data_IF_681343453751
#
_entry.id   IF_681343453751
#
_cell.length_a   1.000
_cell.length_b   1.000
_cell.length_c   1.000
_cell.angle_alpha   90.00
_cell.angle_beta   90.00
_cell.angle_gamma   90.00
#
_symmetry.space_group_name_H-M   'P 1'
#
loop_
_entity.id
_entity.type
_entity.pdbx_description
1 polymer ?
#
# COMPACT_ATOMS: atom_id res chain seq x y z
N UNK A 1 11.61 -59.84 39.77
CA UNK A 1 12.30 -60.30 38.32
C UNK A 1 11.21 -60.57 36.98
N UNK A 2 11.01 -59.57 36.43
CA UNK A 2 11.11 -59.22 35.57
C UNK A 2 11.19 -60.65 34.00
N UNK A 3 10.84 -60.60 33.33
CA UNK A 3 10.61 -59.28 31.92
C UNK A 3 9.41 -59.77 31.18
N UNK A 4 9.17 -58.30 30.23
CA UNK A 4 8.13 -58.45 29.24
C UNK A 4 8.20 -56.65 28.81
N UNK A 5 9.32 -56.45 28.12
CA UNK A 5 9.90 -55.57 27.02
C UNK A 5 8.90 -56.26 25.93
N UNK A 6 8.00 -54.86 25.73
CA UNK A 6 8.33 -53.27 25.23
C UNK A 6 8.43 -53.72 23.62
N UNK A 7 7.25 -52.84 22.93
CA UNK A 7 7.28 -52.27 21.49
C UNK A 7 6.26 -51.64 21.21
N UNK A 8 5.68 -50.59 21.49
CA UNK A 8 4.59 -49.82 21.16
C UNK A 8 5.35 -48.77 20.39
N UNK A 9 5.19 -48.34 18.98
CA UNK A 9 5.91 -46.82 18.17
C UNK A 9 4.95 -46.56 18.63
N UNK A 10 5.68 -44.87 19.08
CA UNK A 10 5.46 -43.58 19.73
C UNK A 10 4.71 -43.21 18.07
N UNK A 11 3.55 -43.57 17.72
CA UNK A 11 2.89 -42.35 16.49
C UNK A 11 2.50 -41.04 16.46
N UNK A 12 3.22 -40.26 16.12
CA UNK A 12 2.47 -38.97 15.92
C UNK A 12 0.98 -38.87 15.98
N UNK A 13 0.44 -38.33 17.23
CA UNK A 13 -0.71 -38.03 17.58
C UNK A 13 -0.75 -36.26 17.05
N UNK A 14 -0.84 -36.16 16.22
CA UNK A 14 -1.27 -34.47 15.42
C UNK A 14 -2.67 -34.35 16.32
N UNK A 15 -2.76 -33.41 17.12
CA UNK A 15 -3.81 -33.45 18.39
C UNK A 15 -5.02 -32.76 17.65
N UNK A 16 -6.31 -33.53 17.18
CA UNK A 16 -7.17 -33.07 17.08
C UNK A 16 -8.08 -32.34 17.77
N UNK A 17 -7.34 -31.05 17.60
CA UNK A 17 -8.48 -29.95 18.57
C UNK A 17 -9.61 -29.19 18.11
N UNK A 18 -11.03 -30.16 18.39
CA UNK A 18 -12.23 -29.17 17.82
C UNK A 18 -11.59 -27.75 18.24
N UNK A 19 -11.75 -27.19 18.85
CA UNK A 19 -11.83 -26.32 19.14
C UNK A 19 -10.43 -24.82 18.41
N UNK A 20 -9.35 -25.56 18.20
CA UNK A 20 -8.35 -25.11 16.98
C UNK A 20 -9.19 -24.87 15.86
N UNK A 21 -9.59 -26.24 15.72
CA UNK A 21 -10.77 -26.11 14.03
C UNK A 21 -11.87 -25.11 13.69
N UNK A 22 -12.41 -25.14 14.94
CA UNK A 22 -13.99 -24.29 14.79
C UNK A 22 -13.50 -22.55 15.01
N UNK A 23 -11.91 -22.35 15.67
CA UNK A 23 -11.73 -20.81 15.55
C UNK A 23 -10.90 -21.07 14.14
N UNK A 24 -10.67 -21.72 13.44
CA UNK A 24 -9.82 -21.76 12.20
C UNK A 24 -10.90 -21.55 11.24
N UNK A 25 -11.97 -21.76 11.38
CA UNK A 25 -13.30 -22.18 10.38
C UNK A 25 -13.75 -20.52 10.04
N UNK A 26 -13.57 -19.42 10.97
CA UNK A 26 -13.83 -17.91 10.91
C UNK A 26 -12.47 -17.50 9.45
N UNK A 27 -11.80 -17.56 9.89
CA UNK A 27 -10.58 -17.04 8.51
C UNK A 27 -11.43 -17.76 7.29
N UNK A 28 -11.48 -18.96 7.03
CA UNK A 28 -12.37 -19.96 6.35
C UNK A 28 -13.79 -19.44 5.85
N UNK A 29 -14.65 -18.75 6.81
CA UNK A 29 -16.04 -18.13 6.32
C UNK A 29 -15.14 -16.78 5.96
N UNK A 30 -14.33 -16.35 6.00
CA UNK A 30 -13.98 -15.16 5.96
C UNK A 30 -13.44 -14.62 4.28
N UNK A 31 -12.64 -15.51 3.80
CA UNK A 31 -12.26 -15.82 3.02
C UNK A 31 -13.23 -16.60 1.60
N UNK A 32 -13.96 -17.47 2.20
CA UNK A 32 -15.26 -17.61 1.35
C UNK A 32 -16.18 -16.20 1.09
N UNK A 33 -16.64 -15.69 1.77
CA UNK A 33 -17.50 -14.20 1.70
C UNK A 33 -16.68 -13.20 1.13
N UNK A 34 -15.03 -13.02 0.76
CA UNK A 34 -14.76 -12.36 0.30
C UNK A 34 -14.60 -12.66 -1.34
N UNK A 35 -14.56 -14.07 -1.29
CA UNK A 35 -14.28 -14.91 -2.73
C UNK A 35 -15.80 -14.80 -3.40
N UNK A 36 -17.02 -14.63 -2.78
CA UNK A 36 -18.64 -14.65 -2.93
C UNK A 36 -18.66 -13.31 -3.33
N UNK A 37 -18.04 -12.26 -3.25
CA UNK A 37 -18.26 -10.62 -2.77
C UNK A 37 -19.77 -10.22 -1.40
N UNK A 38 -19.43 -11.96 -0.87
CA UNK A 38 -20.72 -11.65 0.55
C UNK A 38 -20.37 -11.22 1.90
N UNK A 39 -20.42 -9.80 1.76
CA UNK A 39 -19.92 -8.85 2.53
C UNK A 39 -21.08 -9.57 3.97
N UNK A 40 -21.95 -9.81 4.11
CA UNK A 40 -22.82 -10.51 5.30
C UNK A 40 -21.87 -12.18 5.60
N UNK A 41 -21.71 -12.54 4.71
CA UNK A 41 -20.64 -13.59 5.04
C UNK A 41 -19.50 -13.47 5.49
N UNK A 42 -18.77 -12.71 5.08
CA UNK A 42 -17.63 -11.91 5.64
C UNK A 42 -18.15 -11.67 7.35
N UNK A 43 -19.10 -11.29 7.41
CA UNK A 43 -19.09 -10.57 8.48
C UNK A 43 -19.72 -11.20 9.58
N UNK A 44 -20.19 -12.64 9.24
CA UNK A 44 -20.56 -13.93 10.39
C UNK A 44 -19.68 -14.08 11.19
N UNK A 45 -17.90 -13.89 10.97
CA UNK A 45 -17.29 -14.16 11.61
C UNK A 45 -17.01 -13.41 12.83
N UNK A 46 -17.55 -12.44 12.37
CA UNK A 46 -17.33 -11.07 14.41
C UNK A 46 -18.48 -11.20 14.67
N UNK A 47 -18.18 -10.73 15.78
CA UNK A 47 -19.12 -10.23 17.07
C UNK A 47 -20.15 -9.31 16.53
N UNK A 48 -21.29 -9.53 17.05
CA UNK A 48 -22.25 -8.41 17.00
C UNK A 48 -22.11 -7.22 17.19
N UNK A 49 -21.22 -6.96 18.47
CA UNK A 49 -20.49 -5.59 19.19
C UNK A 49 -19.09 -5.90 18.95
N UNK A 50 -18.29 -6.12 18.14
CA UNK A 50 -16.98 -6.70 17.72
C UNK A 50 -16.56 -5.04 17.71
N UNK A 51 -15.35 -5.35 18.51
CA UNK A 51 -13.92 -4.27 18.38
C UNK A 51 -13.08 -4.30 17.31
N UNK A 52 -13.33 -3.88 15.75
CA UNK A 52 -12.98 -4.17 14.47
C UNK A 52 -12.07 -2.62 14.29
N UNK A 53 -10.57 -2.90 14.20
CA UNK A 53 -9.78 -1.70 13.90
C UNK A 53 -8.74 -2.21 12.45
N UNK A 54 -9.19 -1.04 10.95
CA UNK A 54 -8.95 -1.32 10.15
C UNK A 54 -7.17 -1.11 9.87
N UNK A 55 -6.80 -1.69 8.65
CA UNK A 55 -5.36 -0.86 8.64
C UNK A 55 -5.30 0.52 8.64
N UNK A 56 -6.49 1.30 8.21
CA UNK A 56 -5.86 2.85 7.96
C UNK A 56 -6.56 2.88 10.17
N UNK A 57 -6.78 2.62 10.88
CA UNK A 57 -7.22 2.67 12.19
C UNK A 57 -8.83 3.42 11.78
N UNK A 58 -9.71 3.37 11.00
CA UNK A 58 -10.68 3.25 11.15
C UNK A 58 -11.81 2.06 12.33
N UNK A 59 -12.44 2.54 12.52
CA UNK A 59 -13.12 1.61 13.63
C UNK A 59 -14.77 1.36 13.47
N UNK A 60 -15.04 0.95 12.40
CA UNK A 60 -17.21 0.62 11.91
C UNK A 60 -17.37 0.49 13.25
N UNK A 61 -18.66 0.39 13.06
CA UNK A 61 -19.36 0.04 14.51
C UNK A 61 -19.69 -1.50 14.21
N UNK A 62 -19.47 -2.48 15.34
CA UNK A 62 -19.69 -3.89 15.28
C UNK A 62 -19.73 -4.17 13.89
N UNK A 63 -20.16 -5.37 14.09
CA UNK A 63 -20.65 -6.40 12.87
C UNK A 63 -21.22 -5.58 11.79
N UNK A 64 -22.19 -4.65 11.82
CA UNK A 64 -23.19 -4.59 10.82
C UNK A 64 -22.40 -3.40 9.76
N UNK A 65 -21.28 -2.52 10.75
CA UNK A 65 -20.33 -1.61 10.15
C UNK A 65 -19.07 -2.15 9.45
N UNK A 66 -18.61 -3.75 9.94
CA UNK A 66 -18.00 -4.40 8.88
C UNK A 66 -18.73 -4.58 7.90
N UNK A 67 -19.48 -5.18 7.82
CA UNK A 67 -20.34 -5.72 6.92
C UNK A 67 -20.69 -4.63 5.51
N UNK A 68 -21.02 -3.16 6.02
CA UNK A 68 -21.41 -2.51 5.37
C UNK A 68 -20.23 -1.74 4.73
N UNK A 69 -18.50 -1.52 5.31
CA UNK A 69 -17.77 -1.92 4.50
C UNK A 69 -17.46 -2.39 4.02
N UNK A 70 -17.45 -3.48 3.92
CA UNK A 70 -17.14 -4.69 2.84
C UNK A 70 -17.78 -4.96 1.87
N UNK A 71 -19.23 -4.79 2.24
CA UNK A 71 -19.81 -4.47 1.13
C UNK A 71 -19.83 -3.51 -0.15
N UNK A 72 -18.89 -2.24 0.21
CA UNK A 72 -18.41 -1.30 -0.48
C UNK A 72 -17.20 -1.83 -0.97
N UNK A 73 -16.46 -2.23 -0.27
CA UNK A 73 -15.24 -2.69 -0.92
C UNK A 73 -15.12 -3.82 -2.00
N UNK A 74 -16.24 -5.17 -1.93
CA UNK A 74 -16.50 -5.88 -3.05
C UNK A 74 -17.10 -5.63 -4.12
N UNK A 75 -17.47 -3.91 -4.06
CA UNK A 75 -18.22 -3.53 -5.02
C UNK A 75 -17.59 -2.55 -5.95
N UNK A 76 -16.52 -2.31 -5.66
CA UNK A 76 -15.04 -1.35 -5.98
C UNK A 76 -13.80 -2.00 -6.16
N UNK A 77 -12.41 -1.59 -5.10
CA UNK A 77 -11.30 -1.92 -5.18
C UNK A 77 -11.09 -3.62 -4.92
N UNK A 78 -12.19 -4.13 -4.32
CA UNK A 78 -11.69 -6.01 -3.90
C UNK A 78 -13.04 -6.94 -5.03
N UNK A 79 -13.31 -6.18 -6.06
CA UNK A 79 -14.30 -6.75 -6.85
C UNK A 79 -13.49 -7.97 -7.18
N UNK A 80 -13.52 -9.42 -7.33
CA UNK A 80 -13.44 -10.15 -8.19
C UNK A 80 -11.83 -10.79 -7.47
N UNK A 81 -11.35 -10.06 -6.21
CA UNK A 81 -10.37 -10.65 -5.82
C UNK A 81 -10.42 -11.87 -4.55
N UNK A 82 -9.52 -12.44 -4.25
CA UNK A 82 -9.58 -13.34 -3.45
C UNK A 82 -8.66 -13.05 -1.91
N UNK A 83 -9.27 -13.61 -0.63
CA UNK A 83 -8.52 -13.46 0.56
C UNK A 83 -7.38 -14.50 0.74
N UNK A 84 -6.67 -14.80 0.45
CA UNK A 84 -5.90 -16.12 1.63
C UNK A 84 -5.38 -15.72 3.05
N UNK A 85 -6.29 -16.30 3.48
CA UNK A 85 -6.34 -16.23 5.05
C UNK A 85 -5.50 -17.52 5.87
N UNK A 86 -4.45 -17.42 6.81
CA UNK A 86 -3.46 -18.01 7.06
C UNK A 86 -3.60 -17.94 8.96
N UNK A 87 -4.07 -19.27 9.75
CA UNK A 87 -4.25 -18.63 11.23
C UNK A 87 -2.50 -19.52 11.77
N UNK A 88 -1.59 -18.50 11.76
CA UNK A 88 -0.31 -19.22 12.50
C UNK A 88 -0.07 -19.26 13.61
N UNK A 89 -1.01 -18.72 14.98
CA UNK A 89 -0.84 -18.97 16.08
C UNK A 89 -2.03 -18.77 16.65
N UNK A 90 -3.07 -19.94 17.60
CA UNK A 90 -3.97 -20.03 18.60
C UNK A 90 -3.08 -20.24 20.17
N UNK A 91 -3.74 -19.09 21.06
CA UNK A 91 -3.86 -19.38 21.95
C UNK A 91 -4.44 -18.62 23.27
N UNK A 92 -5.52 -20.09 23.87
CA UNK A 92 -5.75 -20.09 24.82
C UNK A 92 -5.56 -19.26 26.24
N UNK A 93 -6.37 -18.28 26.67
CA UNK A 93 -6.44 -17.68 27.65
C UNK A 93 -7.12 -18.13 28.63
N UNK A 94 -8.24 -18.79 28.47
CA UNK A 94 -9.14 -19.32 29.61
C UNK A 94 -10.29 -20.39 28.48
N UNK A 95 -10.81 -21.55 29.31
CA UNK A 95 -11.53 -22.01 28.25
C UNK A 95 -13.04 -21.20 27.82
N UNK A 96 -12.87 -21.39 26.21
CA UNK A 96 -14.31 -20.40 25.30
C UNK A 96 -13.36 -19.11 25.42
N UNK A 97 -11.87 -18.64 25.35
CA UNK A 97 -11.52 -17.63 25.27
C UNK A 97 -9.74 -17.14 24.82
N UNK A 98 -9.05 -16.86 23.25
CA UNK A 98 -8.07 -17.20 22.22
C UNK A 98 -7.77 -15.78 22.37
N UNK A 99 -6.63 -16.01 21.78
CA UNK A 99 -6.10 -14.58 20.68
C UNK A 99 -5.40 -15.53 20.08
N UNK A 100 -5.76 -15.41 18.27
CA UNK A 100 -5.25 -15.48 17.19
C UNK A 100 -4.31 -14.57 16.46
N UNK A 101 -3.27 -15.58 15.79
CA UNK A 101 -2.23 -14.33 14.52
C UNK A 101 -3.09 -15.36 13.80
N UNK A 102 -2.95 -13.75 12.83
CA UNK A 102 -3.64 -14.57 11.23
C UNK A 102 -2.81 -13.48 10.28
N UNK A 103 -2.04 -14.29 9.35
CA UNK A 103 -1.84 -13.58 8.19
C UNK A 103 -2.42 -13.93 6.93
N UNK A 104 -2.91 -12.65 6.16
CA UNK A 104 -4.03 -12.91 5.22
C UNK A 104 -3.24 -11.60 3.75
N UNK A 105 -3.57 -12.54 2.82
CA UNK A 105 -3.04 -11.93 1.37
C UNK A 105 -4.21 -11.43 0.67
N UNK A 106 -4.55 -10.53 0.26
CA UNK A 106 -5.41 -10.15 -1.18
C UNK A 106 -5.13 -10.61 -2.34
N UNK A 107 -5.56 -11.22 -2.99
CA UNK A 107 -5.07 -11.92 -4.41
C UNK A 107 -5.96 -11.42 -5.36
N UNK A 108 -5.19 -10.72 -6.62
CA UNK A 108 -6.30 -10.55 -8.18
C UNK A 108 -6.86 -12.11 -8.69
N UNK A 109 -7.72 -12.19 -9.19
CA UNK A 109 -8.12 -13.07 -10.40
C UNK A 109 -6.94 -13.99 -10.90
N UNK A 110 -5.61 -13.44 -11.07
CA UNK A 110 -4.99 -14.01 -11.44
C UNK A 110 -3.67 -14.54 -10.69
N UNK A 111 -3.85 -14.59 -9.69
CA UNK A 111 -3.31 -15.24 -8.36
C UNK A 111 -2.52 -13.89 -7.80
N UNK A 112 -1.88 -12.28 -8.67
CA UNK A 112 -1.06 -11.50 -8.17
C UNK A 112 -1.27 -11.50 -6.90
N UNK A 113 -0.01 -11.31 -5.88
CA UNK A 113 -0.69 -10.88 -4.89
C UNK A 113 -0.61 -8.97 -4.57
N UNK A 114 -1.83 -8.93 -4.06
CA UNK A 114 -2.11 -7.40 -4.04
C UNK A 114 -1.58 -6.46 -2.84
N UNK A 115 -1.40 -7.07 -1.70
CA UNK A 115 -1.46 -6.59 -0.19
C UNK A 115 -1.51 -7.56 0.47
N UNK A 116 -0.30 -7.50 1.33
CA UNK A 116 -0.21 -8.70 2.86
C UNK A 116 -0.70 -7.37 3.98
N UNK A 117 -1.60 -8.75 5.08
CA UNK A 117 -2.16 -8.21 6.51
C UNK A 117 -1.69 -9.03 7.52
N UNK A 118 -0.88 -8.65 8.65
CA UNK A 118 -0.46 -9.14 10.10
C UNK A 118 -2.19 -8.93 11.10
N UNK A 119 -2.78 -10.01 11.26
CA UNK A 119 -4.00 -9.90 11.96
C UNK A 119 -4.05 -10.14 13.33
N UNK A 120 -3.97 -9.40 15.05
CA UNK A 120 -4.33 -10.04 15.63
C UNK A 120 -5.96 -9.89 16.46
N UNK A 121 -6.52 -10.93 16.41
CA UNK A 121 -7.62 -11.28 17.06
C UNK A 121 -8.17 -12.01 18.22
N UNK A 122 -9.00 -11.66 18.85
CA UNK A 122 -9.80 -11.83 20.36
C UNK A 122 -11.21 -12.91 19.76
N UNK A 123 -10.96 -14.30 20.40
CA UNK A 123 -12.29 -15.13 19.45
C UNK A 123 -12.60 -15.42 20.74
N UNK A 124 -14.20 -15.39 20.99
CA UNK A 124 -14.96 -16.12 21.72
C UNK A 124 -15.97 -16.66 21.94
N UNK A 125 -15.84 -18.15 22.22
CA UNK A 125 -17.05 -18.74 22.43
C UNK A 125 -18.41 -18.50 22.89
N UNK A 126 -19.47 -18.44 21.85
CA UNK A 126 -20.53 -17.59 22.12
C UNK A 126 -21.89 -18.95 22.36
N UNK A 127 -21.54 -20.04 22.17
CA UNK A 127 -22.32 -21.18 22.50
C UNK A 127 -22.15 -21.74 23.80
N UNK A 128 -23.25 -22.46 24.23
CA UNK A 128 -23.01 -23.66 25.68
C UNK A 128 -22.70 -24.55 25.07
N UNK A 129 -22.29 -25.98 25.87
CA UNK A 129 -22.16 -27.45 25.74
C UNK A 129 -23.30 -28.36 24.93
N UNK A 130 -24.60 -27.42 24.73
CA UNK A 130 -25.58 -28.25 23.91
C UNK A 130 -26.38 -27.46 23.15
N UNK A 131 -25.43 -26.48 22.53
CA UNK A 131 -25.78 -26.04 21.03
C UNK A 131 -24.51 -25.93 20.40
N UNK A 132 -24.89 -25.46 19.31
CA UNK A 132 -23.38 -25.62 17.98
C UNK A 132 -22.77 -24.54 18.89
N UNK A 133 -21.03 -25.27 18.91
CA UNK A 133 -19.83 -24.36 19.52
C UNK A 133 -19.70 -23.52 18.33
N UNK A 134 -20.42 -21.83 18.98
CA UNK A 134 -20.02 -20.81 18.28
C UNK A 134 -18.69 -20.13 18.42
N UNK A 135 -18.16 -20.00 17.69
CA UNK A 135 -16.79 -19.03 17.89
C UNK A 135 -16.98 -17.89 17.40
N UNK A 136 -16.86 -17.26 17.26
CA UNK A 136 -16.58 -15.31 16.96
C UNK A 136 -15.75 -14.60 17.11
N UNK A 137 -15.08 -13.37 16.20
CA UNK A 137 -13.67 -12.85 16.41
C UNK A 137 -14.66 -11.44 17.29
N UNK A 138 -14.33 -11.51 18.76
CA UNK A 138 -14.86 -10.04 19.66
C UNK A 138 -14.25 -8.90 19.36
N UNK A 139 -12.82 -9.18 19.05
CA UNK A 139 -11.85 -8.20 18.71
C UNK A 139 -10.96 -8.49 17.27
N UNK A 140 -10.70 -7.44 16.67
CA UNK A 140 -9.51 -7.42 15.66
C UNK A 140 -8.81 -6.00 15.22
N UNK A 141 -7.79 -6.11 15.22
CA UNK A 141 -6.49 -5.52 14.74
C UNK A 141 -5.82 -6.00 13.97
N UNK A 142 -6.20 -5.75 12.46
CA UNK A 142 -4.87 -5.62 11.53
C UNK A 142 -4.20 -4.64 11.00
N UNK A 143 -3.10 -4.82 10.29
CA UNK A 143 -1.94 -4.10 10.14
C UNK A 143 -1.65 -4.46 8.55
N UNK A 144 -0.53 -3.64 7.65
CA UNK A 144 0.38 -4.13 6.74
C UNK A 144 1.62 -3.96 7.17
N UNK A 145 2.40 -5.02 7.55
CA UNK A 145 3.42 -4.67 7.67
C UNK A 145 4.50 -4.27 6.83
N UNK A 146 5.53 -4.14 7.68
CA UNK A 146 6.75 -3.11 7.14
C UNK A 146 7.58 -4.13 6.35
N UNK A 147 8.13 -4.05 5.11
CA UNK A 147 8.69 -4.65 4.58
C UNK A 147 10.28 -4.63 5.20
N UNK A 148 10.70 -6.25 5.53
CA UNK A 148 11.93 -5.65 6.35
C UNK A 148 13.17 -5.85 5.39
N UNK A 149 14.08 -4.37 5.95
CA UNK A 149 15.32 -3.79 5.04
C UNK A 149 15.90 -5.27 4.40
N UNK A 150 15.89 -5.95 2.97
CA UNK A 150 16.81 -6.98 2.77
C UNK A 150 17.89 -6.65 3.58
N UNK A 151 18.35 -7.56 3.92
CA UNK A 151 19.81 -7.64 4.85
C UNK A 151 21.06 -7.46 4.21
N UNK A 152 21.96 -6.73 4.11
CA UNK A 152 22.73 -5.96 3.14
C UNK A 152 23.69 -7.75 2.68
N UNK A 153 23.20 -7.77 1.72
CA UNK A 153 24.28 -8.52 0.91
C UNK A 153 25.26 -7.57 0.37
N UNK A 154 26.57 -7.80 1.24
CA UNK A 154 27.62 -7.03 0.78
C UNK A 154 27.76 -7.20 -0.80
N UNK A 155 27.53 -6.02 -1.44
CA UNK A 155 28.23 -5.99 -3.02
C UNK A 155 29.69 -6.29 -3.04
N UNK A 156 29.44 -7.51 -3.68
CA UNK A 156 30.93 -7.35 -4.83
C UNK A 156 30.89 -6.88 -5.70
N UNK A 157 32.03 -6.54 -5.55
CA UNK A 157 32.45 -5.26 -6.61
C UNK A 157 32.65 -6.41 -8.15
N UNK A 158 31.79 -5.59 -9.08
CA UNK A 158 32.23 -6.36 -10.78
C UNK A 158 33.61 -5.96 -11.02
N UNK A 159 34.20 -6.80 -11.92
CA UNK A 159 36.22 -6.95 -12.21
C UNK A 159 35.37 -5.85 -13.72
N UNK A 160 36.74 -5.36 -14.28
CA UNK A 160 36.89 -3.98 -14.96
C UNK A 160 36.81 -4.55 -16.17
N UNK A 161 35.83 -4.66 -17.21
CA UNK A 161 36.24 -4.63 -18.79
C UNK A 161 37.02 -3.96 -19.32
N UNK A 162 37.64 -4.60 -20.05
CA UNK A 162 38.55 -3.99 -21.48
C UNK A 162 38.02 -3.06 -22.18
N UNK A 163 38.57 -1.56 -23.16
CA UNK A 163 38.62 -0.86 -23.99
C UNK A 163 37.69 -1.39 -25.26
N UNK A 164 36.73 -1.04 -25.48
CA UNK A 164 36.04 -0.65 -27.11
C UNK A 164 36.05 0.36 -27.35
N UNK A 165 37.45 0.63 -28.72
CA UNK A 165 37.46 1.57 -29.22
C UNK A 165 35.88 2.00 -30.12
N UNK A 166 35.70 3.33 -30.10
CA UNK A 166 34.39 3.94 -31.08
C UNK A 166 35.04 5.05 -31.75
N UNK A 167 34.31 4.81 -32.99
CA UNK A 167 34.05 6.15 -34.15
C UNK A 167 33.34 7.37 -33.47
N UNK A 168 34.42 8.45 -33.76
CA UNK A 168 33.88 10.14 -33.25
C UNK A 168 32.10 10.24 -33.53
N UNK A 169 31.65 10.22 -32.03
CA UNK A 169 30.35 10.60 -32.09
C UNK A 169 30.63 12.58 -31.74
N UNK A 170 29.50 12.74 -32.18
CA UNK A 170 29.34 14.55 -32.50
C UNK A 170 29.34 14.55 -30.68
N UNK A 171 30.29 15.64 -30.57
CA UNK A 171 30.15 16.89 -28.96
C UNK A 171 29.13 16.25 -28.46
N UNK A 172 28.64 15.97 -26.95
CA UNK A 172 27.55 16.12 -26.68
C UNK A 172 27.33 17.52 -26.25
N UNK A 173 26.36 18.38 -26.69
CA UNK A 173 25.57 19.47 -25.80
C UNK A 173 25.45 19.63 -24.42
N UNK A 174 25.97 20.38 -23.87
CA UNK A 174 26.00 20.21 -22.41
C UNK A 174 24.59 19.89 -21.57
N UNK A 175 23.96 18.39 -21.81
CA UNK A 175 23.19 17.77 -20.77
C UNK A 175 23.19 17.84 -19.78
N UNK A 176 23.01 19.13 -18.57
CA UNK A 176 22.93 18.80 -17.58
C UNK A 176 22.28 18.24 -16.22
N UNK A 177 22.45 17.83 -15.57
CA UNK A 177 22.36 16.66 -14.75
C UNK A 177 20.77 16.97 -14.46
N UNK A 178 19.71 15.77 -14.40
CA UNK A 178 18.32 16.11 -14.33
C UNK A 178 18.43 16.90 -12.63
N UNK A 179 17.10 17.81 -12.56
CA UNK A 179 16.66 18.42 -11.49
C UNK A 179 15.93 18.10 -10.42
N UNK A 180 15.71 17.92 -9.40
CA UNK A 180 14.43 17.93 -8.41
C UNK A 180 13.55 19.57 -8.49
N UNK A 181 13.05 19.39 -9.30
CA UNK A 181 11.72 20.97 -9.26
C UNK A 181 10.12 20.90 -9.00
N UNK A 182 9.80 19.67 -8.77
CA UNK A 182 8.51 20.14 -8.51
C UNK A 182 7.89 18.83 -7.07
N UNK A 183 7.03 19.00 -6.20
CA UNK A 183 6.61 18.86 -4.89
C UNK A 183 5.13 18.41 -5.78
N UNK A 184 3.93 17.69 -4.83
CA UNK A 184 2.92 17.28 -5.16
C UNK A 184 2.40 17.16 -3.91
N UNK A 185 1.37 17.78 -3.78
CA UNK A 185 1.09 17.40 -1.61
C UNK A 185 -0.83 17.00 -2.29
N UNK A 186 -1.29 16.14 -1.64
CA UNK A 186 -3.12 16.13 -1.66
C UNK A 186 -3.26 16.94 -0.50
N UNK A 187 -4.49 18.22 -0.57
CA UNK A 187 -4.99 18.74 0.25
C UNK A 187 -6.18 18.90 0.51
N UNK A 188 -6.86 19.24 1.17
CA UNK A 188 -8.40 19.02 1.90
C UNK A 188 -8.67 20.34 1.63
N UNK A 189 -7.62 21.58 2.36
CA UNK A 189 -7.87 23.19 1.79
C UNK A 189 -6.82 23.63 0.86
N UNK A 190 -6.68 23.16 -0.11
CA UNK A 190 -5.25 23.93 -0.92
C UNK A 190 -5.05 25.27 -0.17
N UNK A 191 -5.90 26.05 -0.67
CA UNK A 191 -6.24 27.65 -0.60
C UNK A 191 -5.48 27.96 0.98
N UNK A 192 -6.26 27.38 2.17
CA UNK A 192 -5.74 27.33 2.97
C UNK A 192 -4.35 27.51 3.44
N UNK A 193 -3.69 26.15 2.65
CA UNK A 193 -2.30 25.88 2.88
C UNK A 193 -1.44 26.33 1.69
N UNK A 194 -2.05 27.03 0.91
CA UNK A 194 -1.00 28.16 -0.39
C UNK A 194 -0.99 29.34 1.00
N UNK A 195 -2.35 30.03 1.54
CA UNK A 195 -1.74 31.11 2.71
C UNK A 195 -0.78 30.84 3.79
N UNK A 196 -0.75 29.66 4.18
CA UNK A 196 -0.07 29.02 5.00
C UNK A 196 1.90 29.25 4.27
N UNK A 197 1.80 28.39 3.23
CA UNK A 197 2.85 28.33 2.68
C UNK A 197 3.78 29.79 1.89
N UNK A 198 2.79 30.50 1.46
CA UNK A 198 2.75 32.27 1.13
C UNK A 198 3.55 33.08 2.13
N UNK A 199 2.35 32.77 3.66
CA UNK A 199 3.01 33.77 4.53
C UNK A 199 3.93 33.38 5.55
N UNK A 200 4.38 31.87 5.47
CA UNK A 200 5.29 31.55 6.55
C UNK A 200 6.55 31.18 5.71
N UNK A 201 6.40 30.73 4.45
CA UNK A 201 8.00 30.26 3.82
C UNK A 201 7.75 31.26 2.79
N UNK A 202 7.07 32.30 2.35
CA UNK A 202 7.34 33.33 1.60
C UNK A 202 7.30 32.49 0.11
N UNK A 203 6.43 31.68 -0.60
CA UNK A 203 6.28 31.49 -1.16
C UNK A 203 5.58 31.66 -2.42
N UNK A 204 5.55 31.98 -3.67
CA UNK A 204 4.99 32.80 -4.64
C UNK A 204 3.86 32.00 -4.94
N UNK A 205 2.03 32.19 -4.88
CA UNK A 205 1.12 31.86 -5.26
C UNK A 205 0.86 32.17 -6.73
N UNK A 206 1.51 31.23 -8.18
CA UNK A 206 1.58 31.49 -9.28
C UNK A 206 0.48 31.17 -10.26
N UNK A 207 -0.32 30.58 -9.76
CA UNK A 207 -1.58 29.63 -10.47
C UNK A 207 -3.00 29.21 -9.61
N UNK A 208 -3.91 29.33 -9.80
CA UNK A 208 -5.37 28.61 -9.53
C UNK A 208 -5.77 28.17 -10.33
N UNK A 209 -6.28 26.54 -10.00
CA UNK A 209 -7.25 25.92 -11.17
C UNK A 209 -8.71 25.72 -10.23
N UNK A 210 -9.61 25.57 -11.66
CA UNK A 210 -10.79 25.49 -11.26
C UNK A 210 -11.21 24.86 -10.22
N UNK A 211 -10.22 23.79 -10.15
CA UNK A 211 -10.59 22.87 -9.21
C UNK A 211 -10.50 23.14 -7.94
N UNK A 212 -10.12 23.88 -7.51
CA UNK A 212 -9.68 24.81 -5.86
C UNK A 212 -7.94 24.19 -6.10
N UNK A 213 -7.23 23.65 -7.07
CA UNK A 213 -6.12 23.20 -7.03
C UNK A 213 -5.51 24.58 -6.84
N UNK A 214 -3.95 24.73 -6.04
CA UNK A 214 -3.06 25.72 -6.16
C UNK A 214 -1.56 25.53 -6.60
N UNK A 215 -1.25 26.08 -6.82
CA UNK A 215 0.37 25.87 -7.49
C UNK A 215 1.54 27.13 -7.13
N UNK A 216 1.96 26.79 -6.04
CA UNK A 216 3.14 28.27 -5.80
C UNK A 216 4.78 27.49 -6.13
N UNK A 217 5.50 28.63 -5.79
CA UNK A 217 6.93 28.42 -6.24
C UNK A 217 7.72 28.98 -5.08
N UNK A 218 8.94 28.59 -4.68
CA UNK A 218 9.79 29.39 -3.97
C UNK A 218 11.20 30.05 -5.09
N UNK A 219 11.31 29.83 -6.14
CA UNK A 219 12.04 30.71 -7.23
C UNK A 219 12.41 29.00 -7.55
N UNK A 220 12.75 28.04 -7.09
CA UNK A 220 13.47 27.29 -7.22
C UNK A 220 13.04 25.54 -7.60
N UNK A 221 11.97 25.48 -6.82
CA UNK A 221 10.72 24.26 -6.84
C UNK A 221 8.99 24.75 -6.87
N UNK A 222 9.08 23.97 -7.70
CA UNK A 222 7.16 24.62 -8.37
C UNK A 222 6.15 23.13 -6.84
N UNK A 223 5.50 23.81 -6.19
CA UNK A 223 4.34 23.04 -5.61
C UNK A 223 3.56 23.26 -5.34
N UNK A 224 2.47 21.84 -5.97
CA UNK A 224 1.36 21.68 -6.59
C UNK A 224 0.53 21.06 -5.38
N UNK A 225 -0.39 21.66 -4.82
CA UNK A 225 -1.12 21.91 -3.94
C UNK A 225 -2.84 21.19 -4.40
N UNK A 226 -2.64 19.49 -4.64
CA UNK A 226 -3.85 19.54 -5.24
C UNK A 226 -4.82 19.11 -4.56
N UNK A 227 -6.21 19.48 -5.15
CA UNK A 227 -7.53 19.07 -4.00
C UNK A 227 -7.98 17.88 -3.78
N UNK A 228 -7.83 17.13 -2.52
CA UNK A 228 -8.16 16.27 -1.96
C UNK A 228 -10.03 16.13 -2.44
N UNK A 229 -10.03 14.93 -3.50
CA UNK A 229 -11.25 14.27 -4.02
C UNK A 229 -12.49 13.40 -2.97
N UNK A 230 -13.11 13.75 -2.29
CA UNK A 230 -14.04 12.67 -1.66
C UNK A 230 -14.53 11.45 -1.94
N UNK A 231 -14.59 11.31 -3.55
CA UNK A 231 -15.00 10.36 -4.19
C UNK A 231 -13.41 9.79 -4.92
N UNK A 232 -12.12 10.22 -4.49
CA UNK A 232 -11.30 9.44 -4.95
C UNK A 232 -10.15 8.49 -3.64
N UNK A 233 -9.44 7.52 -3.97
CA UNK A 233 -8.71 6.87 -3.33
C UNK A 233 -7.24 7.40 -2.75
N UNK A 234 -6.95 8.56 -3.24
CA UNK A 234 -6.05 9.04 -3.13
C UNK A 234 -5.47 9.99 -1.67
N UNK A 235 -4.56 9.59 -0.87
CA UNK A 235 -4.67 10.44 0.45
C UNK A 235 -4.15 11.36 0.44
N UNK A 236 -4.67 12.19 1.82
CA UNK A 236 -4.14 13.47 1.92
C UNK A 236 -2.41 13.47 2.73
N UNK A 237 -1.50 14.30 1.70
CA UNK A 237 -0.10 14.25 2.48
C UNK A 237 0.46 13.92 0.88
N UNK A 238 1.96 13.95 1.07
CA UNK A 238 2.65 13.60 -0.27
C UNK A 238 2.50 12.57 -1.17
N UNK A 239 2.35 13.35 -2.39
CA UNK A 239 1.59 12.31 -3.46
C UNK A 239 2.86 11.80 -4.83
N UNK A 240 3.47 13.07 -4.87
CA UNK A 240 4.42 12.99 -6.58
C UNK A 240 5.93 14.13 -6.49
N UNK A 241 7.03 13.78 -7.11
CA UNK A 241 7.48 14.71 -7.27
C UNK A 241 7.95 14.82 -8.40
N UNK A 242 8.75 15.58 -8.84
CA UNK A 242 9.13 16.49 -10.38
C UNK A 242 10.50 16.21 -10.80
N UNK A 243 11.02 16.02 -12.00
CA UNK A 243 12.38 16.23 -12.46
C UNK A 243 12.30 16.94 -13.64
N UNK A 244 13.16 17.93 -13.78
CA UNK A 244 13.45 19.04 -14.72
C UNK A 244 14.30 18.36 -15.92
N UNK A 245 14.11 17.94 -16.84
CA UNK A 245 15.11 16.76 -17.78
C UNK A 245 15.59 17.75 -19.25
N UNK A 246 16.03 16.83 -19.53
CA UNK A 246 16.84 17.98 -20.76
C UNK A 246 16.42 17.20 -22.17
N UNK A 247 15.86 16.04 -22.21
CA UNK A 247 15.58 15.10 -22.94
C UNK A 247 14.75 13.77 -22.23
N UNK A 248 13.31 13.74 -22.01
CA UNK A 248 12.43 13.14 -21.61
C UNK A 248 12.39 11.63 -22.44
N UNK A 249 12.57 11.80 -23.81
CA UNK A 249 12.47 10.17 -24.88
C UNK A 249 14.03 9.59 -24.29
N UNK A 250 15.14 10.27 -24.01
CA UNK A 250 16.16 9.83 -23.77
C UNK A 250 15.97 9.25 -22.13
N UNK A 251 15.69 10.01 -21.22
CA UNK A 251 15.47 9.65 -19.69
C UNK A 251 14.23 7.99 -19.85
N UNK A 252 13.49 8.72 -20.16
CA UNK A 252 12.42 7.42 -20.26
C UNK A 252 13.10 5.97 -20.77
N UNK A 253 13.92 6.21 -21.59
CA UNK A 253 14.75 4.62 -22.45
C UNK A 253 15.89 4.06 -21.49
N UNK A 254 16.43 4.98 -20.21
CA UNK A 254 17.10 4.79 -19.69
C UNK A 254 16.54 4.42 -18.29
N UNK A 255 15.32 4.52 -18.26
CA UNK A 255 14.03 4.24 -17.23
C UNK A 255 13.64 2.58 -17.55
N UNK A 256 13.57 2.82 -18.61
CA UNK A 256 12.79 1.06 -19.18
C UNK A 256 14.67 0.46 -19.10
N UNK A 257 15.33 0.83 -19.48
CA UNK A 257 16.46 -0.09 -19.20
C UNK A 257 16.94 -0.67 -17.80
N UNK A 258 16.93 0.17 -17.08
CA UNK A 258 17.38 -0.26 -15.38
C UNK A 258 15.86 -1.02 -15.26
N UNK A 259 14.98 -1.42 -15.72
CA UNK A 259 13.72 -2.53 -15.35
C UNK A 259 12.20 -1.70 -14.81
N UNK A 260 12.41 -0.53 -14.94
CA UNK A 260 10.64 0.24 -14.94
C UNK A 260 9.62 0.48 -15.75
N UNK A 261 8.75 0.58 -15.72
CA UNK A 261 7.81 0.54 -16.49
C UNK A 261 7.99 1.59 -17.89
N UNK A 262 7.83 1.58 -18.90
CA UNK A 262 7.94 2.39 -19.43
C UNK A 262 6.35 4.43 -18.77
N UNK A 263 7.64 5.27 -18.88
CA UNK A 263 6.81 6.62 -18.25
C UNK A 263 5.23 6.83 -19.28
N UNK A 264 4.52 6.96 -18.39
CA UNK A 264 3.05 6.91 -19.28
C UNK A 264 2.81 8.85 -19.68
N UNK A 265 2.69 8.86 -20.53
CA UNK A 265 2.13 10.02 -21.04
C UNK A 265 0.91 10.79 -20.36
N UNK A 266 1.12 12.20 -19.96
CA UNK A 266 -0.11 12.61 -18.72
C UNK A 266 -1.19 13.29 -20.01
N UNK A 267 -2.06 12.68 -20.48
CA UNK A 267 -3.16 13.24 -21.02
C UNK A 267 -4.02 13.79 -20.11
N UNK A 268 -3.75 14.95 -19.96
CA UNK A 268 -4.15 15.95 -19.23
C UNK A 268 -4.22 17.37 -19.75
N UNK A 269 -4.87 17.87 -19.72
CA UNK A 269 -4.91 19.93 -20.04
C UNK A 269 -4.16 21.01 -19.33
N UNK A 270 -3.24 20.03 -18.40
CA UNK A 270 -2.35 20.72 -17.31
C UNK A 270 -1.15 20.57 -18.31
N UNK A 271 -0.67 21.85 -18.12
CA UNK A 271 0.42 22.53 -19.32
C UNK A 271 1.75 22.02 -18.84
N UNK A 272 2.62 20.89 -17.37
CA UNK A 272 3.73 21.15 -16.79
C UNK A 272 4.39 19.93 -16.50
N UNK A 273 3.99 18.83 -16.52
CA UNK A 273 3.98 17.33 -16.59
C UNK A 273 3.60 16.38 -17.98
N UNK A 274 4.82 16.13 -18.35
CA UNK A 274 4.73 15.33 -19.86
C UNK A 274 4.88 13.64 -19.53
N UNK A 275 5.39 13.52 -19.01
CA UNK A 275 5.10 11.85 -18.35
C UNK A 275 5.45 11.94 -16.81
N UNK A 276 4.47 10.81 -16.49
CA UNK A 276 4.93 9.87 -15.08
C UNK A 276 5.40 8.65 -14.81
N UNK A 277 6.06 8.50 -14.29
CA UNK A 277 7.30 7.66 -14.22
C UNK A 277 6.97 7.12 -13.01
N UNK A 278 7.55 5.55 -12.29
CA UNK A 278 7.89 5.33 -10.99
C UNK A 278 8.97 4.81 -11.10
N UNK A 279 9.53 4.97 -9.53
CA UNK A 279 11.09 4.34 -9.44
C UNK A 279 11.00 2.94 -8.93
N UNK A 280 11.87 1.98 -8.76
CA UNK A 280 12.08 0.56 -7.81
C UNK A 280 11.48 0.74 -7.21
N UNK A 281 11.10 1.47 -6.06
CA UNK A 281 10.33 1.23 -4.56
C UNK A 281 8.94 1.79 -4.43
N UNK A 282 8.66 2.07 -5.95
CA UNK A 282 6.87 2.77 -6.15
C UNK A 282 6.75 3.63 -5.83
N UNK A 283 7.57 4.84 -5.73
CA UNK A 283 7.42 6.09 -5.99
C UNK A 283 6.97 6.83 -7.27
N UNK A 284 6.12 7.75 -7.26
CA UNK A 284 5.44 8.35 -8.43
C UNK A 284 6.55 9.62 -8.29
N UNK A 285 6.94 9.85 -9.48
CA UNK A 285 7.47 10.93 -10.17
C UNK A 285 7.15 11.49 -11.62
N UNK A 286 7.15 12.82 -11.85
CA UNK A 286 7.31 13.23 -13.15
C UNK A 286 8.55 13.96 -14.11
N UNK A 287 8.54 13.50 -15.35
CA UNK A 287 9.64 14.02 -16.22
C UNK A 287 8.24 15.37 -17.00
N UNK A 288 9.60 16.34 -17.00
CA UNK A 288 9.06 17.58 -17.52
C UNK A 288 10.43 18.22 -18.63
N UNK A 289 10.33 18.15 -19.72
CA UNK A 289 11.41 19.32 -20.45
C UNK A 289 11.28 21.08 -20.24
N UNK A 290 9.84 20.95 -20.05
CA UNK A 290 9.58 22.20 -20.39
C UNK A 290 9.64 22.68 -18.95
N UNK A 291 9.59 22.13 -17.96
CA UNK A 291 9.58 22.12 -16.43
C UNK A 291 8.44 22.61 -15.44
N UNK A 292 8.31 22.90 -14.63
CA UNK A 292 6.97 22.50 -14.14
C UNK A 292 6.07 24.45 -13.11
N UNK A 293 6.70 25.06 -14.31
CA UNK A 293 6.27 26.67 -14.09
C UNK A 293 6.89 27.48 -13.03
N UNK A 294 5.75 28.49 -12.57
CA UNK A 294 6.48 29.48 -11.64
C UNK A 294 7.66 30.13 -12.31
N UNK A 295 7.52 31.10 -11.05
CA UNK A 295 8.85 32.44 -10.86
C UNK A 295 9.96 31.42 -11.47
N UNK A 296 11.18 32.17 -12.25
CA UNK A 296 12.23 31.83 -12.09
C UNK A 296 13.09 32.49 -11.35
N UNK A 297 14.04 32.31 -10.30
CA UNK A 297 14.86 32.97 -9.83
C UNK A 297 15.30 34.08 -10.55
N UNK A 298 15.69 35.38 -10.26
CA UNK A 298 16.60 35.76 -11.17
C UNK A 298 18.38 35.25 -11.19
N UNK A 299 18.75 35.26 -12.49
CA UNK A 299 19.71 34.21 -12.73
C UNK A 299 20.74 34.93 -11.32
N UNK A 300 21.46 34.18 -10.58
CA UNK A 300 22.52 34.36 -9.03
C UNK A 300 23.35 34.82 -10.13
N UNK A 301 23.84 36.19 -9.61
CA UNK A 301 25.06 37.23 -10.47
C UNK A 301 26.09 36.73 -9.37
#
# INVERSE_FOLDING_TARGET
MTTHNGSSTIGANGSNDPAADAIRALWATMARGWAAGDAALFAASFATDCDFTTVRGDKPQGRAGIEAGHDRLFRTQYAGTRLDARVTAVRHLRPGLATVEAESTVRAADGTALTSTHALAVVERTGTHDGPDLWQIVAFHNMIPAVAPAGSAASARPAEAAPVVSEPEKAPTETGRPRLRHLAIVARDPEGLAGFYSSVLSMELFRRDPDGSCLLSDGYLSLALIKHRLDGDTPVGMNHFGFHVADTAATSAALVEKGTDKPAKRFTDRPFAEYRAMDPEGNWFDLSEHGFGGPRPAAEA
#
